data_IF_852354167541
#
_entry.id   IF_852354167541
#
_cell.length_a   1.000
_cell.length_b   1.000
_cell.length_c   1.000
_cell.angle_alpha   90.00
_cell.angle_beta   90.00
_cell.angle_gamma   90.00
#
_symmetry.space_group_name_H-M   'P 1'
#
loop_
_entity.id
_entity.type
_entity.pdbx_description
1 polymer ?
#
# COMPACT_ATOMS: atom_id res chain seq x y z
N UNK A 1 -38.79 43.63 -42.88
CA UNK A 1 -39.51 43.03 -42.08
C UNK A 1 -39.11 42.66 -40.86
N UNK A 2 -39.98 42.37 -39.99
CA UNK A 2 -39.90 41.56 -38.62
C UNK A 2 -38.62 41.60 -37.78
N UNK A 3 -38.49 41.92 -36.49
CA UNK A 3 -37.17 41.84 -35.51
C UNK A 3 -37.55 40.47 -34.72
N UNK A 4 -37.18 40.33 -33.91
CA UNK A 4 -35.52 39.45 -33.08
C UNK A 4 -36.56 38.00 -32.43
N UNK A 5 -35.38 36.95 -32.43
CA UNK A 5 -35.77 36.03 -31.51
C UNK A 5 -34.50 35.82 -30.83
N UNK A 6 -33.97 36.20 -29.86
CA UNK A 6 -33.79 35.62 -28.30
C UNK A 6 -33.60 34.42 -28.37
N UNK A 7 -32.24 33.62 -27.90
CA UNK A 7 -32.35 32.54 -26.58
C UNK A 7 -30.70 32.62 -26.03
N UNK A 8 -30.73 33.62 -24.89
CA UNK A 8 -29.53 33.53 -24.28
C UNK A 8 -30.19 32.80 -23.21
N UNK A 9 -29.11 31.27 -23.40
CA UNK A 9 -29.41 29.98 -22.67
C UNK A 9 -28.59 30.11 -21.29
N UNK A 10 -28.74 30.82 -20.40
CA UNK A 10 -28.00 30.76 -19.04
C UNK A 10 -28.72 29.69 -18.63
N UNK A 11 -28.06 28.18 -18.27
CA UNK A 11 -27.84 27.13 -17.46
C UNK A 11 -26.87 27.91 -16.34
N UNK A 12 -27.40 28.44 -15.51
CA UNK A 12 -27.44 28.10 -14.36
C UNK A 12 -28.23 27.02 -13.55
N UNK A 13 -27.66 25.47 -13.34
CA UNK A 13 -27.82 24.93 -12.57
C UNK A 13 -26.93 24.49 -11.25
N UNK A 14 -27.59 25.33 -10.24
CA UNK A 14 -26.84 25.15 -8.68
C UNK A 14 -27.17 23.61 -8.32
N UNK A 15 -27.29 23.20 -7.10
CA UNK A 15 -27.58 22.13 -6.50
C UNK A 15 -26.73 21.06 -6.59
N UNK A 16 -25.39 20.87 -5.37
CA UNK A 16 -25.53 19.71 -4.54
C UNK A 16 -25.61 18.58 -5.01
N UNK A 17 -24.63 17.33 -5.32
CA UNK A 17 -24.84 15.70 -4.85
C UNK A 17 -24.04 15.65 -3.88
N UNK A 18 -25.08 15.52 -2.73
CA UNK A 18 -24.25 14.62 -2.18
C UNK A 18 -23.18 14.87 -1.13
N UNK A 19 -23.49 15.57 -0.29
CA UNK A 19 -22.50 14.95 0.94
C UNK A 19 -22.89 13.56 1.44
N UNK A 20 -22.74 12.73 1.04
CA UNK A 20 -23.14 11.07 1.41
C UNK A 20 -21.90 11.08 2.68
N UNK A 21 -22.51 10.34 3.97
CA UNK A 21 -21.29 9.72 4.98
C UNK A 21 -20.71 9.59 4.12
N UNK A 22 -19.16 10.00 4.00
CA UNK A 22 -18.05 9.38 3.84
C UNK A 22 -17.74 8.49 4.77
N UNK A 23 -18.51 6.84 4.46
CA UNK A 23 -17.93 6.00 5.31
C UNK A 23 -16.48 6.50 5.35
N UNK A 24 -15.72 6.44 6.34
CA UNK A 24 -14.93 6.53 6.59
C UNK A 24 -14.14 4.52 6.87
N UNK A 25 -13.89 4.23 5.48
CA UNK A 25 -13.20 2.89 5.37
C UNK A 25 -12.07 2.85 5.86
N UNK A 26 -11.45 2.63 7.47
CA UNK A 26 -10.48 2.96 8.05
C UNK A 26 -9.75 1.72 8.18
N UNK A 27 -9.68 1.30 6.47
CA UNK A 27 -8.80 -0.11 6.49
C UNK A 27 -7.71 0.68 6.80
N UNK A 28 -6.10 0.13 7.14
CA UNK A 28 -5.36 0.53 7.52
C UNK A 28 -4.42 0.86 6.67
N UNK A 29 -4.11 2.17 6.25
CA UNK A 29 -3.72 3.05 5.65
C UNK A 29 -2.33 2.84 5.65
N UNK A 30 -1.73 2.97 4.07
CA UNK A 30 -0.67 2.52 4.47
C UNK A 30 0.55 3.80 3.98
N UNK A 31 -0.39 4.63 4.32
CA UNK A 31 0.16 6.90 4.05
C UNK A 31 0.68 7.21 5.33
N UNK A 32 1.27 6.22 6.17
CA UNK A 32 2.17 6.86 7.55
C UNK A 32 3.56 5.85 7.35
N UNK A 33 3.85 6.12 6.13
CA UNK A 33 5.81 5.08 6.21
C UNK A 33 6.55 5.93 6.78
N UNK A 34 6.20 6.01 7.88
CA UNK A 34 7.56 6.55 8.26
C UNK A 34 8.82 5.05 8.76
N UNK A 35 9.57 4.79 7.62
CA UNK A 35 10.08 3.61 7.33
C UNK A 35 10.65 2.77 8.73
N UNK A 36 10.01 3.30 9.97
CA UNK A 36 10.86 1.97 11.28
C UNK A 36 9.32 1.34 11.26
N UNK A 37 9.77 0.11 10.95
CA UNK A 37 8.81 -0.94 10.94
C UNK A 37 9.33 -1.46 12.23
N UNK A 38 8.33 -1.85 13.16
CA UNK A 38 8.49 -2.28 14.43
C UNK A 38 9.54 -3.59 14.51
N UNK A 39 10.71 -3.62 15.19
CA UNK A 39 11.36 -4.88 15.44
C UNK A 39 10.31 -6.00 15.67
N UNK A 40 11.13 -7.62 14.42
CA UNK A 40 10.02 -8.19 15.06
C UNK A 40 10.33 -9.48 16.81
N UNK A 41 9.20 -9.36 17.13
CA UNK A 41 9.16 -10.02 19.11
C UNK A 41 8.33 -10.99 18.74
N UNK A 42 8.55 -11.70 19.74
CA UNK A 42 8.03 -12.95 19.95
C UNK A 42 6.06 -12.97 19.84
N UNK A 43 5.42 -11.79 20.53
CA UNK A 43 4.19 -11.44 19.91
C UNK A 43 3.96 -11.16 18.68
N UNK A 44 4.59 -10.77 17.64
CA UNK A 44 4.48 -10.42 16.28
C UNK A 44 4.10 -12.19 15.27
N UNK A 45 3.10 -11.70 14.93
CA UNK A 45 2.79 -13.15 13.81
C UNK A 45 3.71 -13.09 12.43
N UNK A 46 3.98 -14.53 12.03
CA UNK A 46 5.06 -14.73 11.11
C UNK A 46 4.23 -14.73 9.95
N UNK A 47 3.93 -14.56 8.93
CA UNK A 47 3.50 -14.29 7.40
C UNK A 47 3.72 -13.35 6.45
N UNK A 48 2.72 -13.44 5.92
CA UNK A 48 3.02 -12.68 4.19
C UNK A 48 2.49 -11.04 3.98
N UNK A 49 1.60 -10.71 5.58
CA UNK A 49 1.07 -9.73 5.58
C UNK A 49 1.77 -8.44 6.16
N UNK A 50 1.36 -7.25 5.79
CA UNK A 50 2.20 -6.51 6.08
C UNK A 50 2.13 -5.85 7.46
N UNK A 51 3.66 -5.76 8.21
CA UNK A 51 3.50 -5.90 9.75
C UNK A 51 3.79 -7.42 10.30
N UNK A 52 3.73 -8.42 9.52
CA UNK A 52 3.91 -9.32 9.95
C UNK A 52 5.35 -9.83 9.66
N UNK A 53 5.95 -10.61 10.35
CA UNK A 53 7.58 -10.43 10.64
C UNK A 53 7.40 -11.87 9.37
N UNK A 54 8.34 -11.37 8.57
CA UNK A 54 9.30 -12.45 7.43
C UNK A 54 9.34 -13.76 8.04
N UNK A 55 9.31 -15.10 7.45
CA UNK A 55 9.13 -16.39 7.84
C UNK A 55 10.78 -16.21 7.60
N UNK A 56 11.34 -17.07 8.94
CA UNK A 56 13.17 -17.54 8.90
C UNK A 56 13.35 -18.83 7.84
N UNK A 57 13.88 -18.59 7.13
CA UNK A 57 14.62 -19.52 6.37
C UNK A 57 16.30 -19.46 6.10
N UNK A 58 16.56 -20.73 6.10
CA UNK A 58 18.28 -21.34 5.84
C UNK A 58 18.14 -22.26 4.23
N UNK A 59 18.92 -21.46 3.28
CA UNK A 59 19.13 -21.90 2.09
C UNK A 59 20.81 -21.79 1.67
N UNK A 60 21.31 -22.69 0.43
CA UNK A 60 22.52 -22.12 -0.03
C UNK A 60 22.64 -21.10 -0.50
N UNK A 61 23.31 -20.14 -0.60
CA UNK A 61 23.99 -18.83 -0.76
C UNK A 61 24.77 -19.36 -2.80
N UNK A 62 24.92 -18.24 -3.05
CA UNK A 62 25.52 -18.42 -4.93
C UNK A 62 26.57 -19.18 -4.75
N UNK A 63 27.31 -19.61 -3.69
CA UNK A 63 28.84 -20.52 -3.36
C UNK A 63 28.19 -21.78 -2.67
N UNK A 64 26.88 -21.92 -2.46
CA UNK A 64 26.69 -23.03 -1.86
C UNK A 64 26.74 -22.79 -0.15
N UNK A 65 27.12 -22.25 0.46
CA UNK A 65 27.51 -21.96 1.99
C UNK A 65 25.94 -21.04 2.49
N UNK A 66 25.42 -21.91 3.86
CA UNK A 66 24.46 -21.81 4.49
C UNK A 66 24.04 -20.31 4.70
N UNK A 67 23.04 -20.18 3.98
CA UNK A 67 22.69 -18.31 4.46
C UNK A 67 21.65 -18.35 5.47
N UNK A 68 21.34 -17.65 6.06
CA UNK A 68 20.02 -17.53 7.57
C UNK A 68 19.25 -15.94 7.18
N UNK A 69 17.91 -16.31 7.23
CA UNK A 69 17.31 -14.80 7.12
C UNK A 69 17.44 -13.83 8.47
N UNK A 70 17.54 -14.37 9.38
CA UNK A 70 17.61 -14.17 10.70
C UNK A 70 18.78 -13.61 11.03
N UNK A 71 19.81 -13.51 10.13
CA UNK A 71 21.22 -13.19 10.72
C UNK A 71 21.62 -11.70 9.79
N UNK A 72 20.12 -10.99 9.09
CA UNK A 72 20.23 -10.07 8.40
C UNK A 72 19.59 -9.40 9.23
N UNK A 73 18.81 -9.57 10.71
CA UNK A 73 18.16 -8.14 11.89
C UNK A 73 18.69 -7.50 11.83
N UNK A 74 18.22 -6.41 12.27
CA UNK A 74 18.65 -4.96 12.02
C UNK A 74 19.19 -4.26 11.13
N UNK A 75 19.31 -4.76 9.75
CA UNK A 75 19.45 -4.24 8.34
C UNK A 75 18.12 -3.96 7.68
N UNK A 76 17.87 -3.31 7.09
CA UNK A 76 16.79 -3.74 5.87
C UNK A 76 17.43 -4.48 5.32
N UNK A 77 16.54 -5.47 4.86
CA UNK A 77 16.47 -6.67 3.78
C UNK A 77 15.15 -6.67 2.71
N UNK A 78 15.70 -6.87 1.58
CA UNK A 78 15.14 -7.06 0.63
C UNK A 78 15.08 -8.50 -0.30
N UNK A 79 13.92 -9.39 -0.29
CA UNK A 79 14.03 -10.97 -0.54
C UNK A 79 13.09 -10.61 -2.53
N UNK A 80 14.02 -11.24 -2.78
CA UNK A 80 13.62 -11.12 -4.33
C UNK A 80 13.74 -12.50 -4.66
N UNK A 81 12.08 -12.92 -5.16
CA UNK A 81 11.87 -14.10 -6.02
C UNK A 81 12.07 -14.24 -7.31
N UNK A 82 12.58 -14.55 -8.11
CA UNK A 82 12.98 -14.75 -9.66
C UNK A 82 13.73 -15.61 -9.89
N UNK A 83 13.58 -16.17 -10.93
CA UNK A 83 14.18 -17.35 -12.05
C UNK A 83 14.00 -17.14 -13.20
N UNK A 84 14.89 -17.40 -14.20
CA UNK A 84 15.17 -17.66 -15.42
C UNK A 84 14.44 -17.85 -16.44
N UNK A 85 13.37 -19.03 -16.11
CA UNK A 85 11.94 -20.13 -16.87
C UNK A 85 11.59 -18.87 -17.88
#
# INVERSE_FOLDING_TARGET
>A
MRPPSTAALLLATACTTANGPSGSDSGPGLDTADGTAAPCGPDVPTGLQVGDCAPDFTLPDANGAPFTLSDQRGKVALVDISAVW
#
